data_IF_152662423728
#
_entry.id   IF_152662423728
#
_cell.length_a   1.000
_cell.length_b   1.000
_cell.length_c   1.000
_cell.angle_alpha   90.00
_cell.angle_beta   90.00
_cell.angle_gamma   90.00
#
_symmetry.space_group_name_H-M   'P 1'
#
loop_
_entity.id
_entity.type
_entity.pdbx_description
1 polymer ?
#
# COMPACT_ATOMS: atom_id res chain seq x y z
N UNK A 1 -18.04 0.87 -19.48
CA UNK A 1 -17.00 1.75 -20.49
C UNK A 1 -15.76 1.50 -18.67
N UNK A 2 -16.32 2.54 -17.94
CA UNK A 2 -15.48 3.15 -16.33
C UNK A 2 -14.71 1.63 -15.56
N UNK A 3 -15.27 0.58 -15.84
CA UNK A 3 -15.24 -0.47 -15.42
C UNK A 3 -13.61 -1.06 -15.65
N UNK A 4 -13.55 -1.14 -17.21
CA UNK A 4 -12.82 -1.95 -18.34
C UNK A 4 -10.76 -0.36 -17.82
N UNK A 5 -11.27 0.71 -17.95
CA UNK A 5 -10.28 1.85 -17.54
C UNK A 5 -10.21 1.77 -15.98
N UNK A 6 -10.74 1.22 -15.26
CA UNK A 6 -10.39 1.03 -13.73
C UNK A 6 -9.34 -0.28 -13.60
N UNK A 7 -9.89 -1.63 -14.24
CA UNK A 7 -9.10 -2.76 -14.64
C UNK A 7 -7.88 -2.43 -14.81
N UNK A 8 -7.90 -1.46 -16.19
CA UNK A 8 -6.67 -1.39 -16.99
C UNK A 8 -5.48 -0.48 -15.94
N UNK A 9 -6.24 0.45 -15.36
CA UNK A 9 -4.68 1.01 -14.79
C UNK A 9 -4.60 0.44 -13.50
N UNK A 10 -5.47 -0.15 -13.06
CA UNK A 10 -4.86 -1.26 -11.88
C UNK A 10 -4.02 -2.21 -12.46
N UNK A 11 -4.22 -2.86 -13.14
CA UNK A 11 -3.52 -3.54 -13.49
C UNK A 11 -1.42 -3.35 -14.18
N UNK A 12 -1.87 -1.76 -14.36
CA UNK A 12 -0.69 -1.01 -15.08
C UNK A 12 0.16 -0.75 -13.84
N UNK A 13 -0.36 -0.02 -12.87
CA UNK A 13 0.09 0.71 -11.13
C UNK A 13 0.45 -0.68 -10.59
N UNK A 14 -0.48 -2.05 -10.76
CA UNK A 14 0.29 -3.34 -9.90
C UNK A 14 1.45 -3.66 -10.30
N UNK A 15 1.48 -3.98 -11.60
CA UNK A 15 2.60 -4.40 -12.96
C UNK A 15 3.60 -4.01 -12.72
N UNK A 16 3.72 -2.12 -12.35
CA UNK A 16 4.92 -1.54 -12.37
C UNK A 16 5.70 -1.90 -11.25
N UNK A 17 4.43 -1.42 -10.05
CA UNK A 17 5.14 -1.23 -8.98
C UNK A 17 6.23 -2.04 -8.31
N UNK A 18 5.96 -3.72 -8.14
CA UNK A 18 7.26 -4.84 -7.81
C UNK A 18 8.57 -4.11 -8.37
N UNK A 19 8.26 -3.47 -9.94
CA UNK A 19 9.84 -3.54 -10.32
C UNK A 19 10.39 -1.84 -9.86
N UNK A 20 9.65 -1.05 -9.46
CA UNK A 20 10.29 0.03 -8.39
C UNK A 20 10.93 -0.36 -7.16
N UNK A 21 9.86 -1.20 -6.42
CA UNK A 21 10.07 -1.64 -5.36
C UNK A 21 11.22 -2.44 -4.87
N UNK A 22 11.40 -3.24 -5.89
CA UNK A 22 12.88 -3.82 -6.31
C UNK A 22 13.99 -3.16 -6.65
N UNK A 23 13.88 -2.05 -7.31
CA UNK A 23 15.16 -1.03 -7.35
C UNK A 23 15.23 -0.27 -6.20
N UNK A 24 14.38 0.32 -5.47
CA UNK A 24 14.28 1.12 -3.95
C UNK A 24 15.00 0.05 -2.98
N UNK A 25 14.53 -1.41 -2.89
CA UNK A 25 14.95 -2.29 -1.60
C UNK A 25 15.85 -2.54 -1.82
N UNK A 26 16.74 -3.19 -3.10
CA UNK A 26 18.54 -3.14 -2.66
C UNK A 26 19.03 -3.14 -1.96
N UNK A 27 19.69 -2.43 -1.01
CA UNK A 27 20.15 -3.27 0.12
C UNK A 27 19.46 -2.45 1.71
N UNK A 28 18.24 -2.27 1.05
CA UNK A 28 17.91 -1.53 2.59
C UNK A 28 17.06 -2.67 2.87
N UNK A 29 16.61 -2.48 4.20
CA UNK A 29 16.09 -3.52 5.16
C UNK A 29 14.32 -3.34 4.86
N UNK A 30 13.64 -4.33 4.70
CA UNK A 30 12.26 -4.72 4.31
C UNK A 30 11.41 -3.74 4.90
N UNK A 31 11.84 -3.55 6.95
CA UNK A 31 11.11 -2.54 7.28
C UNK A 31 11.05 -1.41 7.78
N UNK A 32 12.27 -0.96 7.16
CA UNK A 32 12.60 0.48 6.77
C UNK A 32 12.10 0.40 5.33
N UNK A 33 12.02 -0.04 4.50
CA UNK A 33 11.21 0.22 3.69
C UNK A 33 9.25 0.26 3.78
N UNK A 34 9.41 -0.21 4.18
CA UNK A 34 8.10 -0.36 4.62
C UNK A 34 7.45 0.98 5.25
N UNK A 35 8.30 1.36 6.58
CA UNK A 35 8.54 2.43 6.94
C UNK A 35 8.02 3.75 6.40
N UNK A 36 9.07 3.81 5.53
CA UNK A 36 9.28 4.98 4.81
C UNK A 36 7.95 4.89 3.62
N UNK A 37 7.29 3.66 3.07
CA UNK A 37 6.18 3.88 2.14
C UNK A 37 5.07 4.28 2.86
N UNK A 38 4.60 3.98 3.84
CA UNK A 38 3.80 4.01 4.75
C UNK A 38 3.84 5.32 5.15
N UNK A 39 4.49 6.14 6.18
CA UNK A 39 4.60 7.43 6.12
C UNK A 39 4.45 8.55 5.16
N UNK A 40 5.25 8.19 3.64
CA UNK A 40 4.89 9.04 2.88
C UNK A 40 3.29 8.83 1.96
N UNK A 41 2.94 7.85 1.90
CA UNK A 41 1.52 7.63 1.55
C UNK A 41 0.62 7.92 2.41
N UNK A 42 1.01 8.41 3.81
CA UNK A 42 -0.46 8.51 4.94
C UNK A 42 -0.26 10.12 4.83
N UNK A 43 0.68 10.83 4.75
CA UNK A 43 0.97 12.31 4.64
C UNK A 43 -0.01 13.09 3.32
N UNK A 44 0.36 12.51 2.20
CA UNK A 44 -0.10 11.66 0.97
C UNK A 44 -1.99 12.39 1.30
N UNK A 45 -2.33 11.16 1.86
CA UNK A 45 -3.69 10.82 1.69
C UNK A 45 -4.10 11.79 2.99
N UNK A 46 -4.16 12.51 3.96
CA UNK A 46 -3.76 13.66 4.99
C UNK A 46 -4.31 14.46 3.86
N UNK A 47 -3.40 14.96 3.33
CA UNK A 47 -3.51 16.20 2.59
C UNK A 47 -4.32 16.32 1.34
N UNK A 48 -4.27 15.14 1.08
CA UNK A 48 -5.65 14.75 0.03
C UNK A 48 -7.33 15.18 0.66
N UNK A 49 -7.31 14.01 1.70
CA UNK A 49 -8.35 14.42 2.52
C UNK A 49 -8.78 15.82 3.00
N UNK A 50 -8.47 16.41 3.31
CA UNK A 50 -7.66 17.65 3.84
C UNK A 50 -8.79 19.16 2.49
N UNK A 51 -7.71 19.15 1.62
CA UNK A 51 -8.42 19.83 0.41
C UNK A 51 -9.66 19.22 -0.04
N UNK A 52 -9.65 18.00 -0.31
CA UNK A 52 -11.58 17.35 -0.48
C UNK A 52 -12.19 17.67 0.72
N UNK A 53 -12.07 18.43 1.52
CA UNK A 53 -13.10 18.14 2.55
C UNK A 53 -13.41 17.37 3.40
N UNK A 54 -12.97 16.02 3.61
CA UNK A 54 -13.59 14.70 3.86
C UNK A 54 -13.26 14.21 5.30
N UNK A 55 -11.86 14.83 5.79
CA UNK A 55 -11.52 14.61 6.63
C UNK A 55 -12.98 14.51 7.99
N UNK A 56 -13.87 14.71 8.00
CA UNK A 56 -15.35 14.41 8.50
C UNK A 56 -15.49 13.27 8.48
N UNK A 57 -15.32 12.97 7.39
CA UNK A 57 -15.70 11.37 6.93
C UNK A 57 -15.57 10.48 7.91
N UNK A 58 -14.81 10.77 8.07
CA UNK A 58 -13.21 9.50 9.02
C UNK A 58 -14.32 9.54 10.73
N UNK A 59 -14.06 10.67 11.49
CA UNK A 59 -14.62 10.77 12.26
C UNK A 59 -16.35 10.39 12.34
N UNK A 60 -17.16 9.77 11.55
CA UNK A 60 -18.38 9.46 10.93
C UNK A 60 -18.86 8.24 10.99
N UNK A 61 -17.54 7.15 10.75
CA UNK A 61 -17.89 5.77 10.84
C UNK A 61 -17.91 5.30 11.78
N UNK A 62 -18.77 4.45 11.56
CA UNK A 62 -18.77 3.46 12.93
C UNK A 62 -17.88 2.90 13.27
N UNK A 63 -17.68 2.25 14.65
CA UNK A 63 -16.73 2.30 15.71
C UNK A 63 -16.07 0.46 14.73
N UNK A 64 -16.67 -0.41 14.36
CA UNK A 64 -16.52 -1.24 14.02
C UNK A 64 -16.00 -1.24 12.95
N UNK A 65 -16.18 -0.44 12.19
CA UNK A 65 -15.63 -0.23 10.65
C UNK A 65 -14.32 0.25 11.16
N UNK A 66 -13.86 1.33 11.65
CA UNK A 66 -12.74 1.47 12.22
C UNK A 66 -11.96 0.44 12.48
N UNK A 67 -12.25 -0.50 13.39
CA UNK A 67 -11.47 -1.45 13.83
C UNK A 67 -11.31 -2.78 12.88
N UNK A 68 -12.25 -3.23 11.87
CA UNK A 68 -11.31 -3.98 11.05
C UNK A 68 -10.90 -3.29 9.72
N UNK A 69 -10.80 -1.95 9.24
CA UNK A 69 -10.06 -1.35 8.76
C UNK A 69 -8.69 -0.87 9.27
N UNK A 70 -8.52 -1.37 10.54
CA UNK A 70 -7.40 -0.91 11.37
C UNK A 70 -6.31 -2.17 10.88
N UNK A 71 -7.36 -3.62 11.54
CA UNK A 71 -6.68 -4.75 11.31
C UNK A 71 -6.53 -5.00 9.77
N UNK A 72 -7.31 -4.72 9.01
CA UNK A 72 -6.76 -5.17 7.93
C UNK A 72 -5.73 -4.36 7.05
N UNK A 73 -5.26 -3.04 7.56
CA UNK A 73 -4.07 -2.30 7.25
C UNK A 73 -3.13 -2.72 8.35
N UNK A 74 -2.88 -3.77 9.52
CA UNK A 74 -2.09 -4.27 9.97
C UNK A 74 -1.49 -5.26 9.38
N UNK A 75 -2.52 -6.06 8.61
CA UNK A 75 -1.96 -7.20 8.07
C UNK A 75 -1.65 -7.26 6.62
N UNK A 76 -2.29 -6.42 5.77
CA UNK A 76 -1.66 -5.97 4.57
C UNK A 76 -0.40 -4.84 4.63
N UNK A 77 -0.65 -3.87 5.23
CA UNK A 77 0.27 -2.69 5.03
C UNK A 77 1.42 -3.02 6.19
N UNK A 78 1.87 -3.59 7.35
CA UNK A 78 2.73 -3.84 7.92
C UNK A 78 3.54 -5.39 7.81
N UNK A 79 2.33 -6.30 7.98
CA UNK A 79 3.00 -7.47 8.27
C UNK A 79 2.99 -8.44 6.76
N UNK A 80 1.70 -7.98 5.69
CA UNK A 80 2.18 -8.53 3.98
C UNK A 80 3.07 -7.71 3.75
N UNK A 81 3.10 -6.10 4.20
CA UNK A 81 4.37 -5.67 3.19
C UNK A 81 5.71 -6.27 3.24
N UNK A 82 6.16 -6.41 4.70
CA UNK A 82 7.06 -6.60 5.41
C UNK A 82 7.58 -8.32 4.67
N UNK A 83 6.71 -8.97 5.03
CA UNK A 83 6.60 -10.36 4.54
C UNK A 83 6.72 -10.68 2.61
N UNK A 84 6.72 -9.67 1.81
CA UNK A 84 6.66 -9.25 0.53
C UNK A 84 7.64 -9.12 0.31
N UNK A 85 8.17 -7.58 0.65
CA UNK A 85 9.37 -7.13 0.74
C UNK A 85 10.71 -8.00 1.05
N UNK A 86 10.98 -8.79 2.20
CA UNK A 86 11.50 -9.69 2.25
C UNK A 86 11.52 -10.94 1.47
N UNK A 87 10.85 -11.50 0.61
CA UNK A 87 10.92 -12.19 -0.07
C UNK A 87 11.18 -11.62 -1.90
N UNK A 88 10.99 -10.60 -1.73
CA UNK A 88 11.58 -9.90 -3.26
C UNK A 88 13.00 -9.34 -3.20
N UNK A 89 13.01 -9.57 -1.78
CA UNK A 89 15.11 -9.66 -1.10
C UNK A 89 15.82 -10.63 -1.56
N UNK A 90 15.31 -12.15 -1.36
CA UNK A 90 15.58 -12.87 -1.38
C UNK A 90 15.17 -13.59 -3.21
N UNK A 91 15.12 -12.87 -3.84
CA UNK A 91 15.35 -12.92 -5.51
C UNK A 91 13.89 -13.59 -5.76
N UNK A 92 12.96 -13.93 -5.16
CA UNK A 92 11.57 -15.38 -5.34
C UNK A 92 10.46 -14.48 -6.06
N UNK A 93 10.80 -13.19 -6.60
CA UNK A 93 10.34 -12.12 -7.82
C UNK A 93 8.91 -12.67 -8.51
N UNK A 94 9.53 -13.96 -9.23
CA UNK A 94 8.69 -14.70 -10.33
C UNK A 94 7.97 -15.68 -9.18
N UNK A 95 7.63 -15.73 -8.38
CA UNK A 95 6.56 -16.93 -7.46
C UNK A 95 5.41 -15.91 -6.68
N UNK A 96 5.73 -14.97 -6.38
CA UNK A 96 4.94 -14.09 -5.34
C UNK A 96 4.24 -12.97 -6.11
N UNK A 97 4.63 -12.97 -7.20
CA UNK A 97 3.47 -11.45 -8.39
C UNK A 97 3.28 -12.69 -9.49
N UNK A 98 1.90 -12.77 -9.70
CA UNK A 98 1.59 -13.55 -11.00
C UNK A 98 1.51 -12.39 -12.59
#
# INVERSE_FOLDING_TARGET
>A
MVTYLLLFLTALLWGATPILEKIGLGKTDPLTAVTIRSLVISIILIIFLAVTGKLKNIFNLEPKTIIIFSISGFMAGLLGMWTYFAALKLGATSKIVP
#
